data_IF_828377865367
#
_entry.id   IF_828377865367
#
_cell.length_a   1.000
_cell.length_b   1.000
_cell.length_c   1.000
_cell.angle_alpha   90.00
_cell.angle_beta   90.00
_cell.angle_gamma   90.00
#
_symmetry.space_group_name_H-M   'P 1'
#
loop_
_entity.id
_entity.type
_entity.pdbx_description
1 polymer ?
#
# COMPACT_ATOMS: atom_id res chain seq x y z
N UNK A 1 -12.41 -6.69 -4.22
CA UNK A 1 -11.80 -6.46 -3.14
C UNK A 1 -11.95 -8.17 -2.67
N UNK A 2 -10.36 -8.44 -1.61
CA UNK A 2 -10.75 -9.84 -1.38
C UNK A 2 -11.23 -9.51 0.10
N UNK A 3 -11.83 -10.04 0.43
CA UNK A 3 -12.66 -10.38 1.54
C UNK A 3 -11.69 -10.48 2.96
N UNK A 4 -10.04 -11.12 2.76
CA UNK A 4 -9.24 -11.48 3.54
C UNK A 4 -8.56 -10.60 3.75
N UNK A 5 -8.19 -9.32 2.72
CA UNK A 5 -7.80 -8.27 2.56
C UNK A 5 -7.92 -7.19 3.35
N UNK A 6 -9.67 -6.96 3.25
CA UNK A 6 -10.65 -6.14 4.15
C UNK A 6 -10.93 -6.65 5.60
N UNK A 7 -10.35 -7.64 6.03
CA UNK A 7 -10.58 -8.38 7.60
C UNK A 7 -9.17 -7.53 7.73
N UNK A 8 -7.85 -7.81 7.09
CA UNK A 8 -6.95 -7.40 7.41
C UNK A 8 -6.71 -5.35 7.74
N UNK A 9 -7.24 -5.15 6.71
CA UNK A 9 -7.46 -3.60 6.68
C UNK A 9 -7.83 -2.98 7.82
N UNK A 10 -9.05 -3.85 8.36
CA UNK A 10 -9.76 -3.38 9.45
C UNK A 10 -9.15 -3.82 10.79
N UNK A 11 -8.51 -4.58 11.00
CA UNK A 11 -7.60 -4.89 11.81
C UNK A 11 -6.78 -4.08 12.51
N UNK A 12 -5.85 -3.80 11.04
CA UNK A 12 -5.18 -2.44 11.18
C UNK A 12 -5.08 -1.35 11.69
N UNK A 13 -6.90 -1.02 10.86
CA UNK A 13 -6.92 0.48 10.93
C UNK A 13 -7.08 0.63 12.40
N UNK A 14 -8.24 -0.49 13.86
CA UNK A 14 -8.27 -0.98 15.06
C UNK A 14 -7.38 -0.82 15.61
N UNK A 15 -5.94 -1.46 15.28
CA UNK A 15 -5.11 -1.59 16.11
C UNK A 15 -4.65 -0.49 16.14
N UNK A 16 -4.12 0.57 14.49
CA UNK A 16 -3.82 1.84 14.68
C UNK A 16 -3.78 2.78 15.48
N UNK A 17 -5.50 2.69 15.61
CA UNK A 17 -6.21 4.20 16.56
C UNK A 17 -5.85 3.47 17.87
N UNK A 18 -5.94 2.66 18.35
CA UNK A 18 -5.73 2.16 19.62
C UNK A 18 -3.94 2.55 19.96
N UNK A 19 -3.20 2.18 19.55
CA UNK A 19 -1.58 2.51 19.61
C UNK A 19 -1.45 3.87 19.55
N UNK A 20 -1.91 4.45 18.99
CA UNK A 20 -2.34 6.36 18.65
C UNK A 20 -2.64 6.91 19.74
N UNK A 21 -4.03 6.29 20.25
CA UNK A 21 -4.57 6.85 22.06
C UNK A 21 -3.57 6.22 22.90
N UNK A 22 -2.93 5.28 22.93
CA UNK A 22 -1.89 4.96 23.94
C UNK A 22 -0.95 5.53 24.05
N UNK A 23 -0.19 5.74 23.02
CA UNK A 23 1.12 6.41 22.41
C UNK A 23 0.88 7.92 23.59
N UNK A 24 -0.73 8.43 23.19
CA UNK A 24 -0.79 10.01 23.68
C UNK A 24 -0.93 10.12 25.41
N UNK A 25 -1.35 8.71 25.75
CA UNK A 25 -1.37 8.60 27.10
C UNK A 25 -0.56 8.28 27.85
N UNK A 26 0.35 7.61 27.07
CA UNK A 26 2.03 7.23 27.81
C UNK A 26 2.54 8.74 27.52
N UNK A 27 2.41 9.01 26.48
CA UNK A 27 3.24 10.97 26.56
C UNK A 27 2.63 11.55 27.85
N UNK A 28 1.62 11.58 28.51
CA UNK A 28 0.85 12.36 29.51
C UNK A 28 1.51 11.30 30.81
N UNK A 29 2.12 10.43 30.83
CA UNK A 29 2.10 9.62 32.61
C UNK A 29 4.24 10.39 32.52
N UNK A 30 4.03 10.70 33.81
CA UNK A 30 5.36 10.77 34.28
C UNK A 30 6.21 9.22 34.07
N UNK A 31 7.72 9.99 34.06
CA UNK A 31 8.50 9.19 33.82
C UNK A 31 8.37 7.62 35.03
N UNK A 32 8.80 6.72 35.13
CA UNK A 32 8.51 5.43 36.04
C UNK A 32 8.04 4.39 35.23
N UNK A 33 8.24 3.42 35.84
CA UNK A 33 7.79 1.45 35.80
C UNK A 33 6.46 1.77 34.88
N UNK A 34 5.45 2.34 35.38
CA UNK A 34 4.01 1.90 34.58
C UNK A 34 4.39 2.80 32.97
N UNK A 35 5.01 3.81 33.05
CA UNK A 35 5.44 4.16 31.60
C UNK A 35 6.23 3.60 30.93
N UNK A 36 7.19 2.76 31.51
CA UNK A 36 8.05 1.88 30.93
C UNK A 36 7.31 0.69 30.39
N UNK A 37 6.27 0.69 31.25
CA UNK A 37 5.25 -1.41 30.74
C UNK A 37 4.30 -0.55 29.63
N UNK A 38 3.82 0.28 29.52
CA UNK A 38 2.93 1.13 28.47
C UNK A 38 4.19 1.01 27.47
N UNK A 39 4.87 2.29 26.98
CA UNK A 39 5.88 1.71 25.83
C UNK A 39 6.30 0.39 25.33
N UNK A 40 6.82 -0.54 26.80
CA UNK A 40 6.79 -1.94 25.75
C UNK A 40 5.63 -2.28 24.92
N UNK A 41 4.16 -2.22 25.64
CA UNK A 41 3.52 -2.91 24.95
C UNK A 41 2.96 -2.33 23.78
N UNK A 42 3.18 -0.76 23.55
CA UNK A 42 2.97 -0.03 22.43
C UNK A 42 3.75 -0.85 21.45
N UNK A 43 5.55 -0.81 21.84
CA UNK A 43 6.56 -1.42 21.22
C UNK A 43 5.55 -2.94 20.30
N UNK A 44 5.07 -4.09 20.72
CA UNK A 44 4.43 -5.23 20.87
C UNK A 44 3.19 -5.03 19.70
N UNK A 45 2.68 -4.14 19.80
CA UNK A 45 1.16 -3.84 19.00
C UNK A 45 1.90 -3.14 17.74
N UNK A 46 2.94 -2.49 18.06
CA UNK A 46 3.35 -1.81 16.24
C UNK A 46 4.12 -2.90 15.51
N UNK A 47 4.37 -4.47 16.54
CA UNK A 47 5.48 -5.19 15.63
C UNK A 47 4.05 -5.84 14.96
N UNK A 48 3.14 -6.29 15.97
CA UNK A 48 1.87 -6.69 15.67
C UNK A 48 0.91 -5.88 14.19
N UNK A 49 1.14 -4.81 14.16
CA UNK A 49 0.53 -3.56 12.95
C UNK A 49 1.66 -4.17 11.62
N UNK A 50 2.86 -4.35 12.05
CA UNK A 50 4.16 -4.39 10.48
C UNK A 50 3.78 -5.87 10.19
N UNK A 51 3.05 -7.11 11.28
CA UNK A 51 2.36 -8.46 10.61
C UNK A 51 1.34 -7.88 9.94
N UNK A 52 0.04 -7.26 10.59
CA UNK A 52 -0.88 -7.05 9.51
C UNK A 52 -0.61 -6.42 7.94
N UNK A 53 0.22 -5.53 8.02
CA UNK A 53 0.80 -4.61 6.80
C UNK A 53 1.46 -5.76 5.88
N UNK A 54 2.29 -6.33 6.31
CA UNK A 54 2.70 -7.75 5.57
C UNK A 54 2.04 -8.57 5.41
N UNK A 55 0.53 -9.34 5.74
CA UNK A 55 0.25 -9.51 5.82
C UNK A 55 -0.95 -9.35 4.46
N UNK A 56 -1.03 -8.25 4.35
CA UNK A 56 -1.72 -7.40 3.56
C UNK A 56 -1.29 -7.00 2.08
N UNK A 57 0.05 -6.75 2.07
CA UNK A 57 1.24 -6.92 1.26
C UNK A 57 1.09 -8.35 0.08
N UNK A 58 0.78 -9.22 1.25
CA UNK A 58 0.85 -10.92 0.23
C UNK A 58 -0.18 -10.74 -0.13
N UNK A 59 -1.32 -10.15 0.47
CA UNK A 59 -2.66 -10.33 -0.41
C UNK A 59 -3.03 -9.68 -1.58
N UNK A 60 -2.33 -8.49 -1.88
CA UNK A 60 -2.33 -7.41 -2.68
C UNK A 60 -1.65 -7.71 -3.91
N UNK A 61 -0.31 -8.74 -3.31
CA UNK A 61 0.05 -9.19 -4.36
C UNK A 61 -0.41 -10.13 -5.41
N UNK A 62 -1.39 -10.92 -5.02
CA UNK A 62 -2.08 -11.57 -5.43
C UNK A 62 -3.33 -11.62 -6.27
N UNK A 63 -3.59 -10.54 -6.24
CA UNK A 63 -4.81 -9.62 -6.70
C UNK A 63 -4.35 -9.01 -8.37
N UNK A 64 -5.69 -9.14 -8.92
CA UNK A 64 -5.68 -8.51 -10.50
C UNK A 64 -4.69 -7.30 -10.85
N UNK A 65 -3.70 -6.64 -11.63
CA UNK A 65 -3.05 -5.66 -11.74
C UNK A 65 -3.42 -3.75 -11.57
N UNK A 66 -5.03 -4.19 -11.71
CA UNK A 66 -5.99 -2.80 -11.75
C UNK A 66 -5.90 -2.48 -10.51
N UNK A 67 -6.12 -3.46 -9.35
CA UNK A 67 -6.39 -3.16 -7.68
C UNK A 67 -5.37 -3.49 -7.39
N UNK A 68 -4.19 -4.11 -7.36
CA UNK A 68 -2.85 -3.96 -7.31
C UNK A 68 -2.21 -2.92 -6.96
N UNK A 69 -2.36 -1.73 -7.74
CA UNK A 69 -1.63 -0.79 -7.63
C UNK A 69 -2.59 0.29 -6.66
N UNK A 70 -3.69 0.50 -6.59
CA UNK A 70 -4.39 1.09 -5.66
C UNK A 70 -4.18 0.48 -4.56
N UNK A 71 -4.25 -0.84 -3.75
CA UNK A 71 -3.53 -1.34 -2.74
C UNK A 71 -2.38 -1.27 -2.39
N UNK A 72 -1.52 -1.12 -2.82
CA UNK A 72 0.13 -0.83 -2.73
C UNK A 72 0.32 0.69 -2.11
N UNK A 73 -0.57 1.71 -3.22
CA UNK A 73 0.13 2.91 -2.82
C UNK A 73 -0.81 3.17 -1.19
N UNK A 74 -2.00 2.30 -0.79
CA UNK A 74 -2.57 2.65 0.35
C UNK A 74 -1.63 2.11 1.52
N UNK A 75 -1.27 0.92 1.54
CA UNK A 75 0.12 0.24 2.15
C UNK A 75 1.13 1.01 2.35
N UNK A 76 1.50 1.80 1.41
CA UNK A 76 2.82 3.12 1.58
C UNK A 76 2.33 4.18 2.71
N UNK A 77 1.07 4.63 2.51
CA UNK A 77 0.48 5.42 3.45
C UNK A 77 0.33 4.29 4.67
N UNK A 78 0.08 3.34 4.97
CA UNK A 78 -0.16 2.85 6.17
C UNK A 78 1.70 2.21 6.94
N UNK A 79 2.26 2.26 5.97
CA UNK A 79 3.81 2.09 6.04
C UNK A 79 4.10 3.33 6.72
N UNK A 80 4.45 4.68 6.14
CA UNK A 80 4.61 5.58 6.49
C UNK A 80 4.02 6.14 7.95
N UNK A 81 3.19 5.97 8.29
CA UNK A 81 2.13 6.39 9.05
C UNK A 81 2.29 5.47 10.73
N UNK A 82 3.15 4.40 10.18
CA UNK A 82 3.06 3.19 11.24
C UNK A 82 4.95 3.91 11.57
N UNK A 83 5.27 4.22 10.57
CA UNK A 83 7.11 4.77 11.01
C UNK A 83 6.98 5.85 11.43
N UNK A 84 5.70 6.97 11.71
CA UNK A 84 5.54 7.91 12.12
C UNK A 84 5.32 7.55 13.91
N UNK A 85 4.49 6.71 14.38
CA UNK A 85 4.48 6.43 15.45
C UNK A 85 5.33 5.52 15.82
N UNK A 86 6.08 4.87 15.66
CA UNK A 86 7.18 4.22 15.94
C UNK A 86 8.23 5.26 16.13
N UNK A 87 8.29 6.10 15.63
CA UNK A 87 9.59 6.91 15.82
C UNK A 87 9.04 8.08 17.52
N UNK A 88 8.09 8.35 17.69
CA UNK A 88 6.62 8.71 18.58
C UNK A 88 7.04 7.69 19.68
N UNK A 89 6.79 6.51 19.87
CA UNK A 89 7.04 5.54 21.13
C UNK A 89 8.74 5.86 21.01
N UNK A 90 9.48 5.85 20.22
CA UNK A 90 11.33 5.45 20.56
C UNK A 90 11.46 7.03 21.47
N UNK A 91 10.61 7.78 21.29
CA UNK A 91 10.98 9.23 21.42
C UNK A 91 10.44 9.23 22.97
N UNK A 92 9.55 8.38 23.33
CA UNK A 92 8.80 7.83 25.11
C UNK A 92 9.48 6.92 25.76
N UNK A 93 10.39 5.85 25.26
CA UNK A 93 11.50 5.20 25.86
C UNK A 93 12.23 5.78 26.26
N UNK A 94 13.14 7.21 25.52
CA UNK A 94 14.39 7.93 25.93
C UNK A 94 14.16 8.27 27.08
N UNK A 95 14.91 8.09 27.81
CA UNK A 95 14.67 9.11 29.21
C UNK A 95 14.38 10.36 29.15
N UNK A 96 13.98 11.36 29.35
CA UNK A 96 14.00 12.45 29.39
C UNK A 96 14.74 13.22 30.29
N UNK A 97 15.80 13.51 29.30
CA UNK A 97 17.19 14.41 30.50
C UNK A 97 16.33 15.55 30.94
N UNK A 98 16.31 15.72 31.75
CA UNK A 98 16.37 17.01 32.45
C UNK A 98 17.54 18.45 32.07
N UNK A 99 17.72 18.57 31.04
CA UNK A 99 19.38 18.98 30.56
C UNK A 99 18.93 19.73 29.28
N UNK A 100 17.78 20.18 29.03
CA UNK A 100 18.08 20.99 27.41
C UNK A 100 17.68 22.61 27.94
N UNK A 101 16.87 22.52 29.15
CA UNK A 101 16.44 24.32 29.46
C UNK A 101 17.54 24.91 30.95
N UNK A 102 18.06 23.94 31.80
CA UNK A 102 18.29 23.81 33.24
C UNK A 102 19.97 24.51 33.15
N UNK A 103 20.64 23.78 31.32
CA UNK A 103 22.28 24.42 32.20
C UNK A 103 22.60 25.45 31.13
N UNK A 104 21.67 26.60 31.35
CA UNK A 104 22.01 27.75 30.67
C UNK A 104 22.12 28.81 31.88
N UNK A 105 22.19 28.49 33.27
CA UNK A 105 21.99 29.04 34.35
C UNK A 105 22.96 28.33 35.62
N UNK A 106 23.35 27.28 35.45
CA UNK A 106 24.73 26.89 36.39
C UNK A 106 26.25 27.03 35.88
N UNK A 107 26.35 28.52 35.16
CA UNK A 107 27.76 29.13 35.38
C UNK A 107 28.51 29.88 35.92
N UNK A 108 28.39 29.50 37.37
CA UNK A 108 28.40 30.88 38.22
C UNK A 108 28.66 30.30 40.09
N UNK A 109 29.70 28.83 40.11
CA UNK A 109 30.33 28.50 41.35
C UNK A 109 31.93 27.67 41.34
N UNK A 110 32.60 28.31 41.25
CA UNK A 110 34.01 27.81 40.87
C UNK A 110 34.56 26.67 42.22
N UNK A 111 35.32 26.06 41.55
CA UNK A 111 36.78 25.72 42.82
C UNK A 111 36.65 24.91 43.81
N UNK A 112 36.19 23.97 43.07
CA UNK A 112 37.38 22.39 44.49
C UNK A 112 37.74 21.42 43.40
N UNK A 113 39.49 20.59 44.15
CA UNK A 113 40.21 20.33 43.16
C UNK A 113 39.62 18.62 43.38
N UNK A 114 40.59 17.86 42.18
CA UNK A 114 41.78 17.15 41.86
C UNK A 114 40.98 15.55 42.25
N UNK A 115 40.55 15.54 42.85
CA UNK A 115 39.60 13.90 43.49
C UNK A 115 38.79 13.68 42.20
N UNK A 116 37.78 14.80 41.85
CA UNK A 116 36.36 14.97 40.70
C UNK A 116 37.14 14.60 38.93
N UNK A 117 38.36 14.47 38.98
CA UNK A 117 39.22 13.83 37.51
C UNK A 117 38.75 12.68 37.17
N UNK A 118 38.68 11.28 37.86
CA UNK A 118 38.83 10.38 37.68
C UNK A 118 37.38 9.85 37.26
N UNK A 119 36.50 10.32 38.39
CA UNK A 119 35.01 10.10 38.54
C UNK A 119 34.38 11.00 37.24
N UNK A 120 34.94 12.05 36.83
CA UNK A 120 34.50 12.66 35.49
C UNK A 120 35.32 11.90 34.45
N UNK A 121 36.03 11.03 34.16
CA UNK A 121 36.17 10.15 33.02
C UNK A 121 35.73 8.74 33.15
N UNK A 122 35.51 8.39 34.52
CA UNK A 122 34.42 7.43 34.33
C UNK A 122 33.06 7.95 33.74
N UNK A 123 32.63 8.53 34.14
CA UNK A 123 31.53 9.29 34.14
C UNK A 123 31.28 9.55 32.38
N UNK A 124 32.56 10.29 31.71
CA UNK A 124 32.79 10.94 30.60
C UNK A 124 32.71 9.49 29.66
N UNK A 125 33.25 8.51 29.97
CA UNK A 125 33.21 6.86 29.44
C UNK A 125 32.58 6.68 29.52
N UNK A 126 31.42 6.42 30.30
CA UNK A 126 30.35 5.82 30.17
C UNK A 126 29.34 6.57 29.29
N UNK A 127 29.36 8.12 29.46
CA UNK A 127 28.33 8.43 28.65
C UNK A 127 28.83 8.52 27.06
N UNK A 128 29.72 8.01 26.66
CA UNK A 128 31.19 7.84 25.40
C UNK A 128 30.28 6.70 24.86
N UNK A 129 30.47 5.50 25.85
CA UNK A 129 29.93 3.67 25.59
C UNK A 129 28.51 3.85 25.37
N UNK A 130 27.67 4.73 26.28
CA UNK A 130 26.35 4.66 25.74
C UNK A 130 26.08 5.26 24.58
N UNK A 131 26.79 6.50 24.41
CA UNK A 131 26.50 7.11 22.46
C UNK A 131 26.96 6.38 21.82
N UNK A 132 27.80 5.60 22.06
CA UNK A 132 28.44 3.91 20.71
C UNK A 132 26.98 3.22 21.08
N UNK A 133 26.89 2.54 21.95
CA UNK A 133 25.70 1.92 21.63
C UNK A 133 23.94 2.54 20.90
N UNK A 134 24.26 3.68 21.06
CA UNK A 134 22.68 3.93 20.73
C UNK A 134 23.28 4.63 19.20
N UNK A 135 24.57 4.73 19.19
CA UNK A 135 24.67 4.87 17.44
C UNK A 135 24.62 3.93 16.49
N UNK A 136 24.91 2.63 16.97
CA UNK A 136 25.46 1.30 16.49
C UNK A 136 23.60 1.25 16.31
N UNK A 137 22.75 1.13 17.19
CA UNK A 137 21.32 1.04 17.15
C UNK A 137 20.64 1.89 15.88
N UNK A 138 21.35 3.27 16.10
CA UNK A 138 20.33 4.44 14.98
C UNK A 138 21.15 3.78 13.52
N UNK A 139 22.28 3.17 13.49
CA UNK A 139 22.42 2.64 12.37
C UNK A 139 22.38 1.47 12.18
N UNK A 140 21.82 0.64 12.93
CA UNK A 140 20.91 -0.57 12.48
C UNK A 140 19.63 -0.22 11.53
N UNK A 141 18.80 0.97 12.70
CA UNK A 141 17.77 1.50 12.11
C UNK A 141 17.57 2.34 10.90
N UNK A 142 18.39 2.79 10.69
CA UNK A 142 18.69 3.32 9.57
C UNK A 142 18.75 2.61 8.34
N UNK A 143 19.91 1.30 8.15
CA UNK A 143 19.96 0.30 7.40
C UNK A 143 18.51 -0.70 7.24
N UNK A 144 17.80 -0.77 8.22
CA UNK A 144 16.19 -1.17 7.82
C UNK A 144 15.40 -0.41 7.36
N UNK A 145 15.14 0.85 7.34
CA UNK A 145 14.90 1.66 6.44
C UNK A 145 15.26 2.37 5.43
N UNK A 146 16.68 2.47 5.06
CA UNK A 146 17.26 2.15 3.63
C UNK A 146 16.94 0.79 2.76
N UNK A 147 17.10 -0.67 3.32
CA UNK A 147 16.48 -1.73 2.89
C UNK A 147 15.00 -1.57 2.75
N UNK A 148 14.35 -0.90 3.09
CA UNK A 148 12.97 -0.78 2.97
C UNK A 148 12.52 0.52 1.78
N UNK A 149 13.48 1.25 1.67
CA UNK A 149 13.63 2.35 0.91
C UNK A 149 13.47 2.23 -0.35
N UNK A 150 14.71 0.86 -0.66
CA UNK A 150 15.42 0.43 -2.09
C UNK A 150 13.51 -0.80 -2.06
N UNK A 151 13.38 -1.60 -0.95
CA UNK A 151 11.91 -2.23 -1.89
C UNK A 151 11.30 -1.29 -2.31
N UNK A 152 11.11 -0.26 -1.93
CA UNK A 152 9.83 1.08 -2.16
C UNK A 152 10.08 1.03 -3.43
N UNK A 153 11.37 1.72 -3.87
CA UNK A 153 11.81 2.23 -5.20
C UNK A 153 11.89 1.06 -6.17
N UNK A 154 11.86 -0.49 -5.97
CA UNK A 154 11.96 -1.56 -6.86
C UNK A 154 10.69 -1.95 -7.18
N UNK A 155 10.11 -1.64 -6.35
CA UNK A 155 8.43 -1.99 -6.67
C UNK A 155 7.68 -0.54 -7.32
N UNK A 156 8.23 0.47 -6.89
CA UNK A 156 7.68 1.29 -8.23
C UNK A 156 8.29 1.74 -9.42
N UNK A 157 9.46 0.91 -9.61
CA UNK A 157 10.00 0.86 -10.87
C UNK A 157 9.31 -0.45 -11.59
N UNK A 158 8.78 -1.52 -10.89
CA UNK A 158 8.03 -2.23 -11.01
C UNK A 158 6.49 -2.22 -11.87
N UNK A 159 5.88 -0.84 -10.83
CA UNK A 159 4.88 -0.54 -11.42
C UNK A 159 5.15 0.03 -12.92
N UNK A 160 6.29 1.09 -12.93
CA UNK A 160 6.36 1.93 -14.07
C UNK A 160 6.44 0.87 -14.98
N UNK A 161 6.77 0.02 -15.04
CA UNK A 161 7.25 -1.23 -16.24
C UNK A 161 5.54 -1.72 -16.80
N UNK A 162 5.02 -2.29 -15.80
CA UNK A 162 3.46 -2.80 -15.42
C UNK A 162 2.99 -1.75 -16.19
N UNK A 163 2.52 -0.53 -15.75
CA UNK A 163 1.59 0.50 -16.64
C UNK A 163 2.49 0.74 -18.52
N UNK A 164 3.92 0.99 -18.54
CA UNK A 164 4.11 1.16 -19.53
C UNK A 164 4.17 -0.51 -20.32
N UNK A 165 3.81 -1.76 -20.24
CA UNK A 165 2.94 -2.60 -20.66
C UNK A 165 2.18 -2.59 -21.01
N UNK A 166 1.51 -2.06 -20.06
CA UNK A 166 -0.65 -2.17 -19.90
C UNK A 166 -0.86 -1.21 -21.03
N UNK A 167 -0.18 -0.25 -21.40
CA UNK A 167 -0.22 0.29 -22.94
C UNK A 167 -0.03 0.14 -24.15
N UNK A 168 0.60 -1.12 -24.00
CA UNK A 168 0.57 -2.27 -25.26
C UNK A 168 -0.25 -3.20 -25.38
N UNK A 169 -0.53 -3.53 -24.38
CA UNK A 169 -1.71 -4.38 -24.41
C UNK A 169 -3.83 -3.91 -24.66
N UNK A 170 -3.55 -2.84 -24.58
CA UNK A 170 -4.67 -1.69 -24.73
C UNK A 170 -4.65 -1.48 -26.21
N UNK A 171 -3.59 -1.52 -26.63
CA UNK A 171 -3.14 -1.39 -28.58
C UNK A 171 -3.65 -2.62 -28.77
N UNK A 172 -3.22 -4.00 -28.28
CA UNK A 172 -4.05 -5.39 -28.95
C UNK A 172 -5.43 -5.83 -28.87
N UNK A 173 -5.87 -5.35 -27.46
CA UNK A 173 -7.53 -4.95 -27.41
C UNK A 173 -8.27 -4.51 -28.64
N UNK A 174 -7.80 -3.31 -28.77
CA UNK A 174 -8.23 -2.45 -30.43
C UNK A 174 -8.29 -3.01 -31.06
N UNK A 175 -6.82 -4.58 -31.22
CA UNK A 175 -6.68 -4.83 -33.12
C UNK A 175 -7.92 -6.02 -32.90
N UNK A 176 -7.77 -6.41 -31.42
CA UNK A 176 -9.10 -7.54 -31.14
C UNK A 176 -10.64 -7.41 -31.60
N UNK A 177 -10.33 -6.16 -31.21
CA UNK A 177 -12.12 -5.22 -31.16
C UNK A 177 -12.14 -5.22 -32.74
N UNK A 178 -11.19 -4.85 -33.95
CA UNK A 178 -11.45 -4.47 -35.16
C UNK A 178 -11.00 -6.14 -35.51
N UNK A 179 -10.74 -6.83 -35.50
CA UNK A 179 -10.98 -8.66 -35.77
C UNK A 179 -12.39 -9.30 -35.55
N UNK A 180 -12.56 -8.62 -34.61
CA UNK A 180 -14.43 -8.92 -33.66
C UNK A 180 -15.18 -8.18 -34.54
N UNK A 181 -14.88 -6.93 -34.82
CA UNK A 181 -15.95 -6.43 -36.08
C UNK A 181 -16.00 -6.50 -37.08
N UNK A 182 -15.04 -7.04 -37.48
CA UNK A 182 -14.56 -7.68 -39.03
C UNK A 182 -15.24 -9.15 -39.39
N UNK A 183 -15.46 -10.02 -38.32
CA UNK A 183 -16.01 -11.06 -38.34
C UNK A 183 -17.47 -10.98 -38.13
N UNK A 184 -18.19 -9.95 -37.24
CA UNK A 184 -19.59 -9.69 -36.92
C UNK A 184 -20.11 -9.17 -38.48
N UNK A 185 -19.41 -8.13 -38.95
CA UNK A 185 -19.94 -7.80 -40.02
C UNK A 185 -20.17 -8.63 -41.40
N UNK A 186 -19.41 -9.51 -41.39
CA UNK A 186 -19.26 -10.56 -42.33
C UNK A 186 -20.13 -12.03 -41.96
N UNK A 187 -20.73 -12.01 -40.92
CA UNK A 187 -21.92 -12.96 -40.24
C UNK A 187 -23.24 -11.91 -40.77
N UNK A 188 -23.02 -10.49 -40.49
CA UNK A 188 -24.51 -10.13 -40.66
C UNK A 188 -24.54 -9.94 -42.25
N UNK A 189 -23.50 -9.76 -43.30
CA UNK A 189 -23.60 -9.90 -44.33
C UNK A 189 -24.41 -10.97 -44.73
N UNK A 190 -24.35 -12.30 -44.73
CA UNK A 190 -24.54 -13.76 -45.45
C UNK A 190 -26.31 -13.57 -44.81
N UNK A 191 -26.58 -13.14 -43.75
CA UNK A 191 -27.97 -13.23 -42.70
C UNK A 191 -29.06 -12.56 -43.85
N UNK A 192 -28.32 -10.87 -44.35
CA UNK A 192 -29.52 -9.93 -45.12
C UNK A 192 -29.41 -10.75 -46.45
N UNK A 193 -28.10 -11.84 -47.25
CA UNK A 193 -28.26 -12.12 -48.60
C UNK A 193 -29.83 -13.18 -48.67
N UNK A 194 -29.44 -14.18 -47.43
CA UNK A 194 -30.50 -15.17 -47.38
C UNK A 194 -31.89 -14.78 -47.28
N UNK A 195 -32.05 -13.72 -46.71
CA UNK A 195 -33.70 -12.75 -46.35
C UNK A 195 -33.56 -12.32 -48.14
N UNK A 196 -33.13 -11.78 -48.78
CA UNK A 196 -33.34 -11.54 -49.99
C UNK A 196 -33.71 -12.65 -51.02
N UNK A 197 -32.81 -13.57 -50.69
CA UNK A 197 -33.47 -15.04 -52.03
C UNK A 197 -34.73 -15.74 -51.59
N UNK A 198 -34.83 -15.83 -50.24
CA UNK A 198 -35.76 -16.20 -49.62
C UNK A 198 -37.07 -15.32 -49.83
N UNK A 199 -36.96 -14.13 -49.76
CA UNK A 199 -38.14 -13.11 -50.32
C UNK A 199 -38.77 -13.00 -52.28
N UNK A 200 -37.41 -13.73 -52.42
CA UNK A 200 -37.56 -13.06 -54.19
C UNK A 200 -38.39 -14.42 -54.78
N UNK A 201 -38.09 -15.75 -53.62
CA UNK A 201 -38.87 -17.31 -54.42
C UNK A 201 -40.14 -17.28 -53.57
N UNK A 202 -40.45 -16.57 -52.67
CA UNK A 202 -41.99 -16.38 -51.85
C UNK A 202 -42.70 -15.24 -53.17
N UNK A 203 -41.98 -14.28 -53.69
CA UNK A 203 -42.41 -13.05 -55.19
C UNK A 203 -43.27 -14.15 -56.13
N UNK A 204 -41.85 -15.07 -56.30
CA UNK A 204 -42.13 -15.63 -57.42
C UNK A 204 -43.15 -16.83 -57.80
N UNK A 205 -43.60 -17.13 -56.29
CA UNK A 205 -44.40 -18.08 -56.07
C UNK A 205 -45.81 -17.60 -56.01
N UNK A 206 -46.01 -16.53 -55.48
CA UNK A 206 -47.20 -15.75 -55.67
C UNK A 206 -47.74 -14.84 -57.15
N UNK A 207 -46.61 -14.57 -57.83
CA UNK A 207 -46.35 -14.61 -59.34
C UNK A 207 -47.13 -15.65 -60.44
N UNK A 208 -46.53 -16.86 -59.97
CA UNK A 208 -46.74 -17.94 -60.74
C UNK A 208 -48.13 -18.42 -60.51
N UNK A 209 -48.92 -18.13 -59.21
CA UNK A 209 -50.12 -18.38 -58.66
C UNK A 209 -50.83 -17.62 -58.95
N UNK A 210 -50.43 -16.53 -59.34
CA UNK A 210 -51.93 -15.02 -59.86
C UNK A 210 -51.74 -15.58 -61.92
N UNK A 211 -50.94 -15.83 -62.33
CA UNK A 211 -50.75 -15.88 -63.59
C UNK A 211 -51.72 -17.43 -64.20
N UNK A 212 -51.75 -18.77 -63.05
CA UNK A 212 -52.69 -19.89 -63.25
C UNK A 212 -54.06 -19.48 -62.89
N UNK A 213 -54.19 -18.55 -61.98
CA UNK A 213 -55.39 -17.76 -62.10
C UNK A 213 -55.83 -17.21 -63.01
N UNK A 214 -55.36 -16.35 -63.49
CA UNK A 214 -55.47 -15.13 -64.79
C UNK A 214 -55.89 -16.25 -65.67
N UNK A 215 -55.18 -17.57 -66.12
CA UNK A 215 -55.40 -18.36 -67.08
C UNK A 215 -56.45 -18.85 -67.30
N UNK A 216 -57.04 -19.23 -65.30
CA UNK A 216 -57.83 -20.03 -65.10
C UNK A 216 -58.84 -19.48 -65.17
N UNK A 217 -59.22 -17.68 -65.22
CA UNK A 217 -60.29 -17.11 -65.33
C UNK A 217 -61.02 -16.41 -66.56
N UNK A 218 -59.63 -16.30 -67.18
CA UNK A 218 -59.86 -15.95 -68.84
C UNK A 218 -60.20 -16.99 -69.93
N UNK A 219 -59.86 -18.25 -69.97
CA UNK A 219 -60.11 -19.32 -70.36
C UNK A 219 -61.71 -19.56 -69.83
#
# INVERSE_FOLDING_TARGET
MSQVYEGYERQYCELSANLSRKCNSAAALPDGAKKKQEVSELQAGLDDADVLIRKMDLEARSLQPSLKATLLAKLREYKSDLSKLKREVKKLSMPNQPGHEELLESGMAGHEASANQRERLTMSTERLNQSTDRLRESRRAALETEELGVSILEDLHQQRETLLHSHKKLSDVDSAIDKSKKVLTSMSRRISRNKWILGSIIAALILAIIIVLYFKISH
#
